data_IF_939352340554
#
_entry.id   IF_939352340554
#
_cell.length_a   1.000
_cell.length_b   1.000
_cell.length_c   1.000
_cell.angle_alpha   90.00
_cell.angle_beta   90.00
_cell.angle_gamma   90.00
#
_symmetry.space_group_name_H-M   'P 1'
#
loop_
_entity.id
_entity.type
_entity.pdbx_description
1 polymer ?
#
# COMPACT_ATOMS: atom_id res chain seq x y z
N UNK A 1 -9.01 -11.93 -15.40
CA UNK A 1 -8.72 -10.58 -14.55
C UNK A 1 -7.43 -10.45 -14.11
N UNK A 2 -6.72 -9.33 -13.93
CA UNK A 2 -5.36 -9.07 -14.34
C UNK A 2 -5.02 -9.07 -12.62
N UNK A 3 -3.84 -9.41 -12.62
CA UNK A 3 -3.41 -9.64 -11.25
C UNK A 3 -1.92 -8.66 -11.30
N UNK A 4 -1.75 -8.00 -10.22
CA UNK A 4 -0.55 -7.33 -9.65
C UNK A 4 0.53 -8.10 -9.16
N UNK A 5 1.71 -7.92 -9.57
CA UNK A 5 2.90 -8.12 -8.44
C UNK A 5 4.10 -7.17 -8.43
N UNK A 6 4.80 -7.24 -7.52
CA UNK A 6 5.90 -6.72 -6.91
C UNK A 6 6.55 -6.60 -7.91
N UNK A 7 7.63 -5.30 -8.70
CA UNK A 7 8.55 -5.24 -9.13
C UNK A 7 9.53 -5.88 -8.81
N UNK A 8 10.21 -7.47 -8.85
CA UNK A 8 11.16 -8.23 -8.01
C UNK A 8 12.59 -7.43 -7.79
N UNK A 9 13.28 -6.42 -8.65
CA UNK A 9 14.04 -5.39 -8.70
C UNK A 9 14.02 -4.58 -7.49
N UNK A 10 12.96 -4.65 -6.54
CA UNK A 10 12.63 -3.12 -5.75
C UNK A 10 12.83 -3.96 -4.13
N UNK A 11 14.23 -3.58 -3.08
CA UNK A 11 14.00 -3.72 -1.95
C UNK A 11 13.29 -3.03 -1.28
N UNK A 12 12.33 -4.18 -0.60
CA UNK A 12 11.75 -2.89 0.26
C UNK A 12 11.58 -3.98 1.54
N UNK A 13 10.93 -3.26 2.67
CA UNK A 13 10.89 -3.91 4.19
C UNK A 13 10.14 -2.89 5.07
N UNK A 14 9.44 -3.47 6.22
CA UNK A 14 8.21 -3.03 6.55
C UNK A 14 8.68 -2.27 8.11
N UNK A 15 8.18 -1.27 8.37
CA UNK A 15 8.86 -0.47 9.42
C UNK A 15 7.95 -0.92 10.68
N UNK A 16 8.10 -2.43 10.95
CA UNK A 16 7.21 -2.71 11.99
C UNK A 16 7.13 -1.56 13.23
N UNK A 17 8.20 -0.90 13.93
CA UNK A 17 7.87 0.13 15.28
C UNK A 17 6.46 1.07 14.51
N UNK A 18 7.19 1.62 13.46
CA UNK A 18 6.12 3.04 12.82
C UNK A 18 4.81 2.44 12.58
N UNK A 19 4.66 0.94 11.90
CA UNK A 19 3.40 0.31 11.57
C UNK A 19 2.10 0.29 12.67
N UNK A 20 3.05 -0.04 14.02
CA UNK A 20 2.46 -0.43 15.20
C UNK A 20 1.97 0.68 16.06
N UNK A 21 3.06 1.98 15.47
CA UNK A 21 2.75 3.08 16.46
C UNK A 21 1.27 4.00 15.76
N UNK A 22 1.20 3.79 14.39
CA UNK A 22 0.32 4.30 13.63
C UNK A 22 -0.80 3.44 13.83
N UNK A 23 -1.11 2.09 13.66
CA UNK A 23 -2.47 1.20 14.23
C UNK A 23 -2.43 1.80 15.80
N UNK A 24 -1.80 1.66 16.52
CA UNK A 24 -2.21 2.01 17.79
C UNK A 24 -2.90 3.78 18.05
N UNK A 25 -2.60 4.56 17.30
CA UNK A 25 -2.75 5.96 16.96
C UNK A 25 -4.45 6.09 16.69
N UNK A 26 -4.81 5.46 15.31
CA UNK A 26 -6.06 4.86 14.70
C UNK A 26 -6.88 4.65 15.75
N UNK A 27 -6.65 3.43 16.41
CA UNK A 27 -7.41 2.96 17.54
C UNK A 27 -7.59 3.76 18.23
N UNK A 28 -6.94 5.05 19.12
CA UNK A 28 -7.13 5.63 19.87
C UNK A 28 -8.33 6.76 19.44
N UNK A 29 -7.94 7.06 17.99
CA UNK A 29 -9.16 7.73 17.39
C UNK A 29 -8.10 9.22 17.05
N UNK A 30 -6.76 9.52 17.16
CA UNK A 30 -5.70 9.91 16.68
C UNK A 30 -5.03 9.97 15.27
N UNK A 31 -4.98 11.26 14.87
CA UNK A 31 -4.41 11.45 13.93
C UNK A 31 -3.07 11.22 13.78
N UNK A 32 -2.29 9.98 13.00
CA UNK A 32 -0.91 9.62 13.26
C UNK A 32 0.07 10.15 12.35
N UNK A 33 -0.79 10.95 11.09
CA UNK A 33 -0.14 11.84 9.93
C UNK A 33 0.61 11.10 9.28
N UNK A 34 1.19 11.83 8.20
CA UNK A 34 1.70 10.61 7.25
C UNK A 34 3.23 9.41 7.40
N UNK A 35 2.89 9.17 8.38
CA UNK A 35 4.45 8.32 8.48
C UNK A 35 4.31 7.04 7.76
N UNK A 36 5.43 7.22 7.56
CA UNK A 36 5.90 5.86 6.63
C UNK A 36 6.22 4.39 7.34
N UNK A 37 5.12 3.70 6.50
CA UNK A 37 5.33 2.17 7.47
C UNK A 37 6.17 1.22 6.28
N UNK A 38 6.10 1.20 5.35
CA UNK A 38 6.98 0.54 4.23
C UNK A 38 8.04 1.34 3.33
N UNK A 39 9.37 0.76 3.54
CA UNK A 39 10.19 1.49 2.77
C UNK A 39 10.92 0.77 1.46
N UNK A 40 10.51 1.42 0.48
CA UNK A 40 11.27 1.02 -0.87
C UNK A 40 12.57 1.35 -1.03
N UNK A 41 13.32 0.86 -2.10
CA UNK A 41 14.55 1.38 -2.22
C UNK A 41 14.52 0.92 -3.85
N UNK A 42 14.96 2.08 -4.45
CA UNK A 42 14.46 1.91 -5.69
C UNK A 42 15.97 2.85 -6.49
N UNK A 43 16.96 2.14 -7.31
CA UNK A 43 17.70 2.47 -8.31
C UNK A 43 18.82 3.90 -7.29
N UNK A 44 18.77 2.96 -5.88
CA UNK A 44 19.81 3.68 -4.63
C UNK A 44 19.27 5.04 -4.10
N UNK A 45 18.00 5.28 -4.33
CA UNK A 45 16.51 6.11 -3.84
C UNK A 45 15.50 5.85 -2.73
N UNK A 46 15.57 6.13 -1.72
CA UNK A 46 14.61 5.74 -0.83
C UNK A 46 13.38 6.12 -0.44
N UNK A 47 12.56 5.40 -0.98
CA UNK A 47 10.98 5.68 -1.11
C UNK A 47 10.08 5.71 0.45
N UNK A 48 8.75 5.85 0.74
CA UNK A 48 8.20 5.65 1.59
C UNK A 48 6.95 5.45 1.44
N UNK A 49 6.43 4.35 1.66
CA UNK A 49 4.90 4.37 1.69
C UNK A 49 3.85 4.48 3.32
N UNK A 50 2.90 5.25 3.01
CA UNK A 50 1.77 5.23 4.48
C UNK A 50 1.53 4.28 4.36
N UNK A 51 0.06 3.83 5.53
CA UNK A 51 -0.36 2.68 5.80
C UNK A 51 -0.86 2.14 5.23
N UNK A 52 -2.27 2.60 3.92
CA UNK A 52 -2.79 2.37 3.36
C UNK A 52 -1.65 1.65 1.88
N UNK A 53 -0.68 2.80 1.45
CA UNK A 53 0.04 2.27 0.83
C UNK A 53 0.64 1.00 0.74
N UNK A 54 1.15 1.11 2.30
CA UNK A 54 1.73 0.37 2.61
C UNK A 54 1.70 -1.43 2.77
N UNK A 55 0.24 -1.22 2.72
CA UNK A 55 -0.50 -2.46 2.74
C UNK A 55 -1.32 -2.84 1.62
N UNK A 56 -1.29 -1.87 0.57
CA UNK A 56 -1.53 -2.43 -0.86
C UNK A 56 -0.45 -3.31 -1.55
N UNK A 57 1.03 -2.51 -1.57
CA UNK A 57 2.55 -2.72 -1.49
C UNK A 57 2.65 -4.46 -1.02
N UNK A 58 2.05 -4.55 0.19
CA UNK A 58 2.47 -5.95 1.35
C UNK A 58 1.34 -7.12 0.26
N UNK A 59 0.26 -6.55 -0.19
CA UNK A 59 -0.69 -7.18 -0.44
C UNK A 59 -1.09 -7.85 -1.68
N UNK A 60 0.48 -7.09 -2.96
CA UNK A 60 0.58 -7.53 -4.40
C UNK A 60 1.74 -8.42 -4.32
N UNK A 61 0.96 -9.76 -4.37
CA UNK A 61 1.90 -10.73 -4.31
C UNK A 61 1.61 -11.68 -6.00
N UNK A 62 1.00 -11.32 -6.71
CA UNK A 62 0.27 -12.07 -8.22
C UNK A 62 -0.75 -12.65 -7.79
N UNK A 63 -1.46 -12.71 -6.98
CA UNK A 63 -3.16 -13.56 -5.91
C UNK A 63 -3.96 -12.74 -5.87
N UNK A 64 -3.94 -11.05 -6.13
CA UNK A 64 -5.03 -10.11 -6.32
C UNK A 64 -5.07 -9.67 -7.61
N UNK A 65 -6.08 -9.36 -7.91
CA UNK A 65 -6.67 -8.38 -8.79
C UNK A 65 -6.86 -6.74 -7.66
N UNK A 66 -6.96 -6.03 -8.39
CA UNK A 66 -7.11 -4.17 -8.12
C UNK A 66 -8.43 -4.43 -7.24
N UNK A 67 -9.25 -5.29 -7.42
CA UNK A 67 -10.85 -4.92 -6.87
C UNK A 67 -10.82 -6.06 -5.57
N UNK A 68 -10.15 -7.27 -5.86
CA UNK A 68 -9.46 -7.58 -4.20
C UNK A 68 -8.80 -7.20 -3.87
N UNK A 69 -8.24 -6.20 -3.77
CA UNK A 69 -7.13 -5.34 -2.48
C UNK A 69 -7.96 -4.18 -1.93
N UNK A 70 -8.76 -3.93 -2.86
CA UNK A 70 -10.07 -3.14 -2.42
C UNK A 70 -11.12 -3.52 -1.53
N UNK A 71 -11.45 -4.83 -1.62
CA UNK A 71 -12.51 -5.84 -1.14
C UNK A 71 -11.38 -5.95 0.54
N UNK A 72 -10.13 -6.39 0.12
CA UNK A 72 -9.33 -6.37 1.30
C UNK A 72 -9.41 -5.18 2.40
N UNK A 73 -8.83 -3.68 1.75
CA UNK A 73 -8.58 -3.08 2.51
C UNK A 73 -9.77 -2.06 3.06
N UNK A 74 -11.03 -2.64 2.47
CA UNK A 74 -12.59 -2.26 2.68
C UNK A 74 -12.88 -2.70 4.16
N UNK A 75 -12.37 -4.29 4.08
CA UNK A 75 -13.00 -5.16 5.41
C UNK A 75 -11.53 -4.32 6.42
N UNK A 76 -10.53 -3.71 6.59
CA UNK A 76 -9.77 -4.14 7.45
C UNK A 76 -9.77 -2.20 8.24
N UNK A 77 -10.16 -1.35 7.41
CA UNK A 77 -10.49 0.26 7.32
C UNK A 77 -11.67 0.24 7.51
N UNK A 78 -12.07 1.51 8.09
CA UNK A 78 -13.21 2.10 8.32
C UNK A 78 -13.58 3.28 7.48
N UNK A 79 -13.54 3.22 6.15
CA UNK A 79 -13.25 4.20 4.56
C UNK A 79 -14.72 4.14 4.07
N UNK A 80 -14.58 4.96 3.59
CA UNK A 80 -15.72 5.14 2.24
C UNK A 80 -15.32 4.27 0.88
N UNK A 81 -16.38 3.36 0.38
CA UNK A 81 -15.57 2.64 -0.39
C UNK A 81 -15.54 3.26 -1.76
N UNK A 82 -16.47 4.27 -1.80
CA UNK A 82 -16.11 4.59 -3.25
C UNK A 82 -14.86 5.32 -3.41
N UNK A 83 -14.55 6.35 -1.83
CA UNK A 83 -13.06 6.72 -2.15
C UNK A 83 -12.10 6.24 -1.77
N UNK A 84 -12.08 4.83 -1.40
CA UNK A 84 -11.05 3.70 -1.49
C UNK A 84 -10.70 3.48 -2.76
N UNK A 85 -11.69 2.96 -3.68
CA UNK A 85 -11.63 2.51 -4.75
C UNK A 85 -11.09 3.79 -5.58
N UNK A 86 -11.45 4.87 -5.56
CA UNK A 86 -10.55 5.92 -6.19
C UNK A 86 -9.17 6.07 -5.82
N UNK A 87 -8.91 6.09 -4.29
CA UNK A 87 -7.97 6.62 -3.84
C UNK A 87 -6.88 4.79 -4.44
N UNK A 88 -7.17 3.71 -4.42
CA UNK A 88 -6.53 2.90 -4.75
C UNK A 88 -5.83 2.49 -5.93
N UNK A 89 -7.17 3.01 -7.24
CA UNK A 89 -6.90 3.14 -8.19
C UNK A 89 -5.44 4.27 -8.76
N UNK A 90 -5.55 5.50 -8.45
CA UNK A 90 -4.90 6.14 -8.59
C UNK A 90 -3.60 6.07 -8.21
N UNK A 91 -3.21 5.40 -6.86
CA UNK A 91 -2.03 4.84 -6.67
C UNK A 91 -1.26 3.71 -6.80
N UNK A 92 -2.62 2.92 -7.46
CA UNK A 92 -1.86 1.35 -8.43
C UNK A 92 -1.34 1.96 -9.45
N UNK A 93 -2.49 2.55 -10.44
CA UNK A 93 -1.70 3.25 -11.56
C UNK A 93 -0.22 4.26 -11.36
N UNK A 94 -0.50 5.04 -10.35
CA UNK A 94 1.21 6.21 -10.26
C UNK A 94 2.12 4.72 -10.15
N UNK A 95 2.17 4.02 -9.58
CA UNK A 95 3.19 2.48 -9.25
C UNK A 95 3.66 1.69 -10.39
N UNK A 96 2.25 1.39 -11.12
CA UNK A 96 2.55 1.06 -12.85
C UNK A 96 3.32 2.20 -13.66
N UNK A 97 3.24 3.27 -13.55
CA UNK A 97 3.66 4.32 -14.25
C UNK A 97 5.66 4.28 -14.32
N UNK A 98 5.59 3.89 -12.88
CA UNK A 98 6.81 3.75 -12.11
C UNK A 98 7.79 2.62 -12.41
N UNK A 99 6.91 1.95 -12.60
CA UNK A 99 7.47 0.15 -13.06
C UNK A 99 7.58 -0.01 -11.78
N UNK A 100 7.23 0.13 -10.45
CA UNK A 100 7.52 -0.60 -9.12
C UNK A 100 6.07 -1.59 -9.45
N UNK A 101 4.98 -2.31 -9.81
CA UNK A 101 3.91 -2.62 -10.18
C UNK A 101 4.40 -3.08 -11.16
N UNK A 102 3.62 -4.08 -11.52
CA UNK A 102 3.22 -4.78 -12.99
C UNK A 102 2.16 -5.67 -12.96
N UNK A 103 1.62 -5.46 -14.00
CA UNK A 103 0.26 -6.65 -14.49
C UNK A 103 0.66 -7.64 -14.78
N UNK A 104 0.18 -9.35 -14.24
CA UNK A 104 0.76 -10.63 -14.92
C UNK A 104 0.29 -10.61 -16.42
#
# INVERSE_FOLDING_TARGET
>A
MRRLTRNPDIVWRVEKQREAAVLKALEAGSDPGDQGTVLLIVSGTMHQLNLIGGTIWQSVDGSRSEKQLVDLLAAEYDVDRSELDADVCLFIEDLIQRGWLIYD
#
